data_IF_587426560346
#
_entry.id   IF_587426560346
#
_cell.length_a   1.000
_cell.length_b   1.000
_cell.length_c   1.000
_cell.angle_alpha   90.00
_cell.angle_beta   90.00
_cell.angle_gamma   90.00
#
_symmetry.space_group_name_H-M   'P 1'
#
loop_
_entity.id
_entity.type
_entity.pdbx_description
1 polymer ?
#
# COMPACT_ATOMS: atom_id res chain seq x y z
N UNK A 1 40.85 -1.74 8.79
CA UNK A 1 39.15 -1.49 9.51
C UNK A 1 39.10 -0.67 9.75
N UNK A 2 37.82 0.66 9.34
CA UNK A 2 36.90 -0.04 9.10
C UNK A 2 36.39 0.82 8.18
N UNK A 3 34.99 0.18 7.37
CA UNK A 3 33.92 -0.79 7.17
C UNK A 3 33.54 -0.49 6.20
N UNK A 4 32.24 -1.23 5.44
CA UNK A 4 31.68 -1.27 3.58
C UNK A 4 30.78 -0.26 4.10
N UNK A 5 31.14 1.29 3.44
CA UNK A 5 29.73 2.28 3.34
C UNK A 5 29.16 1.14 2.07
N UNK A 6 27.88 0.39 2.88
CA UNK A 6 26.72 -0.08 2.38
C UNK A 6 26.01 1.21 2.24
N UNK A 7 26.26 2.29 1.45
CA UNK A 7 25.68 3.78 1.06
C UNK A 7 24.41 2.93 -0.34
N UNK A 8 23.80 1.94 -0.01
CA UNK A 8 22.76 1.51 -1.33
C UNK A 8 21.98 3.33 -1.58
N UNK A 9 22.78 4.09 -2.84
CA UNK A 9 22.41 5.00 -3.46
C UNK A 9 21.17 5.24 -3.77
N UNK A 10 20.57 5.72 -3.14
CA UNK A 10 18.90 6.89 -3.16
C UNK A 10 17.61 5.86 -3.33
N UNK A 11 17.67 5.38 -2.42
CA UNK A 11 16.07 4.75 -2.92
C UNK A 11 15.23 5.98 -2.23
N UNK A 12 15.59 6.88 -3.23
CA UNK A 12 14.76 8.10 -4.23
C UNK A 12 13.39 8.11 -3.44
N UNK A 13 12.37 7.43 -3.11
CA UNK A 13 10.93 7.16 -2.77
C UNK A 13 10.92 8.83 -3.99
N UNK A 14 10.26 8.07 -5.01
CA UNK A 14 9.83 8.93 -5.67
C UNK A 14 8.72 9.89 -5.43
N UNK A 15 8.48 11.36 -5.14
CA UNK A 15 7.25 11.88 -4.16
C UNK A 15 5.93 11.46 -5.38
N UNK A 16 6.01 10.47 -6.40
CA UNK A 16 4.66 9.92 -6.58
C UNK A 16 4.72 8.70 -6.76
N UNK A 17 5.52 7.83 -5.94
CA UNK A 17 5.37 6.19 -5.33
C UNK A 17 4.60 6.14 -4.15
N UNK A 18 3.51 6.16 -4.68
CA UNK A 18 2.45 5.51 -4.11
C UNK A 18 2.70 3.85 -3.41
N UNK A 19 3.58 3.14 -3.91
CA UNK A 19 4.13 2.11 -3.27
C UNK A 19 3.23 0.89 -4.35
N UNK A 20 3.37 -0.09 -4.15
CA UNK A 20 2.38 -1.40 -4.54
C UNK A 20 1.29 -1.97 -3.92
N UNK A 21 0.65 -2.49 -4.29
CA UNK A 21 -0.81 -3.24 -3.47
C UNK A 21 0.22 -3.93 -2.98
N UNK A 22 -0.55 -4.55 -1.98
CA UNK A 22 0.44 -5.87 -1.32
C UNK A 22 0.07 -7.08 -1.47
N UNK A 23 -1.72 -6.88 -1.94
CA UNK A 23 -2.32 -7.95 -2.37
C UNK A 23 -2.15 -9.05 -3.73
N UNK A 24 -1.75 -7.95 -4.46
CA UNK A 24 -1.98 -8.11 -5.74
C UNK A 24 -0.34 -7.74 -6.76
N UNK A 25 0.43 -6.87 -5.92
CA UNK A 25 2.00 -6.09 -6.62
C UNK A 25 1.18 -4.96 -7.26
N UNK A 26 0.32 -4.43 -7.78
CA UNK A 26 0.04 -3.57 -9.00
C UNK A 26 0.55 -2.17 -8.50
N UNK A 27 0.79 -1.39 -9.44
CA UNK A 27 1.66 0.04 -8.79
C UNK A 27 -0.05 0.96 -8.30
N UNK A 28 0.18 1.73 -6.84
CA UNK A 28 -0.76 2.11 -6.51
C UNK A 28 -0.79 3.62 -7.45
N UNK A 29 -1.79 4.31 -7.76
CA UNK A 29 -1.84 5.65 -8.29
C UNK A 29 -2.70 6.95 -7.72
N UNK A 30 -3.33 6.16 -6.59
CA UNK A 30 -4.10 7.25 -5.89
C UNK A 30 -3.39 6.87 -3.85
N UNK A 31 -3.82 8.37 -3.58
CA UNK A 31 -3.69 8.82 -2.14
C UNK A 31 -4.17 7.39 -1.10
N UNK A 32 -5.52 7.25 -1.58
CA UNK A 32 -6.67 6.17 -1.20
C UNK A 32 -5.94 4.91 -1.11
N UNK A 33 -5.61 4.63 -2.36
CA UNK A 33 -4.61 3.01 -2.47
C UNK A 33 -3.09 2.89 -1.75
N UNK A 34 -2.53 3.87 -1.74
CA UNK A 34 -1.53 4.14 -0.71
C UNK A 34 -1.91 3.77 0.71
N UNK A 35 -2.82 4.92 1.18
CA UNK A 35 -3.44 4.78 2.56
C UNK A 35 -3.90 3.40 3.10
N UNK A 36 -4.27 2.29 1.85
CA UNK A 36 -4.64 0.64 2.30
C UNK A 36 -3.71 0.26 2.04
N UNK A 37 -2.25 0.46 0.83
CA UNK A 37 -1.54 -0.18 0.82
C UNK A 37 -2.06 -1.61 -0.22
N UNK A 38 -3.59 -1.15 -0.95
CA UNK A 38 -4.45 -2.01 -1.51
C UNK A 38 -4.94 -0.99 -3.02
N UNK A 39 -4.35 -1.96 -3.73
CA UNK A 39 -4.76 -1.04 -5.43
C UNK A 39 -6.69 -1.12 -5.11
N UNK A 40 -7.19 -0.16 -6.16
CA UNK A 40 -8.91 0.19 -5.74
C UNK A 40 -9.36 -0.96 -6.15
N UNK A 41 -9.52 -2.12 -6.78
CA UNK A 41 -10.18 -3.26 -7.15
C UNK A 41 -10.04 -4.50 -6.01
N UNK A 42 -8.68 -4.77 -4.87
CA UNK A 42 -8.48 -5.15 -3.85
C UNK A 42 -9.55 -4.19 -2.69
N UNK A 43 -9.15 -3.34 -2.26
CA UNK A 43 -9.15 -2.05 -2.06
C UNK A 43 -11.75 -2.34 -2.14
N UNK A 44 -12.19 -2.44 -3.26
CA UNK A 44 -13.75 -2.79 -3.12
C UNK A 44 -13.63 -3.76 -2.72
N UNK A 45 -12.87 -5.10 -3.08
CA UNK A 45 -13.17 -6.19 -2.38
C UNK A 45 -13.56 -6.57 -0.85
N UNK A 46 -12.50 -5.72 -0.26
CA UNK A 46 -12.49 -5.65 1.06
C UNK A 46 -13.45 -4.54 1.70
N UNK A 47 -14.08 -3.45 0.62
CA UNK A 47 -14.86 -2.82 1.41
C UNK A 47 -16.17 -3.19 1.70
N UNK A 48 -16.90 -4.17 0.29
CA UNK A 48 -17.52 -5.33 0.29
C UNK A 48 -17.93 -5.81 2.00
N UNK A 49 -16.79 -6.51 2.04
CA UNK A 49 -16.60 -7.65 3.50
C UNK A 49 -16.78 -6.64 4.87
N UNK A 50 -16.39 -5.09 5.01
CA UNK A 50 -16.43 -4.30 6.03
C UNK A 50 -18.71 -4.41 6.20
N UNK A 51 -18.64 -3.80 5.31
CA UNK A 51 -20.24 -2.93 4.87
C UNK A 51 -21.30 -3.73 5.69
N UNK A 52 -20.82 -5.65 5.58
CA UNK A 52 -22.02 -6.45 6.11
C UNK A 52 -21.39 -6.78 7.40
N UNK A 53 -20.14 -6.24 8.08
CA UNK A 53 -19.72 -6.71 9.95
C UNK A 53 -20.37 -5.28 10.68
N UNK A 54 -20.91 -4.27 9.79
CA UNK A 54 -21.40 -2.98 10.47
C UNK A 54 -22.26 -3.27 11.30
N UNK A 55 -23.57 -4.34 10.72
CA UNK A 55 -24.74 -4.73 11.65
C UNK A 55 -24.94 -5.42 12.93
N UNK A 56 -24.02 -6.05 13.53
CA UNK A 56 -23.71 -6.55 14.59
C UNK A 56 -23.15 -5.93 15.98
N UNK A 57 -23.17 -4.50 16.33
CA UNK A 57 -22.66 -3.79 17.58
C UNK A 57 -24.38 -3.74 17.87
N UNK A 58 -25.27 -4.66 18.53
CA UNK A 58 -26.51 -5.02 19.35
C UNK A 58 -26.08 -4.23 20.79
#
# INVERSE_FOLDING_TARGET
MPGPESELPGFQSNPNDFGKCSSCGVILTSKQEAKATLCKDCQERHKDREDVMGKSKK
#
